data_IF_005179816948
#
_entry.id   IF_005179816948
#
_cell.length_a   1.000
_cell.length_b   1.000
_cell.length_c   1.000
_cell.angle_alpha   90.00
_cell.angle_beta   90.00
_cell.angle_gamma   90.00
#
_symmetry.space_group_name_H-M   'P 1'
#
loop_
_entity.id
_entity.type
_entity.pdbx_description
1 polymer ?
#
# COMPACT_ATOMS: atom_id res chain seq x y z
N UNK A 1 -23.76 20.56 -15.28
CA UNK A 1 -23.00 19.80 -13.94
C UNK A 1 -23.55 19.63 -12.71
N UNK A 2 -24.39 18.01 -12.43
CA UNK A 2 -24.83 18.29 -11.19
C UNK A 2 -23.73 18.73 -9.62
N UNK A 3 -24.80 18.87 -9.22
CA UNK A 3 -23.57 18.77 -7.89
C UNK A 3 -23.05 17.42 -6.90
N UNK A 4 -23.40 16.19 -7.85
CA UNK A 4 -23.08 15.40 -7.48
C UNK A 4 -21.60 15.34 -8.16
N UNK A 5 -21.59 15.36 -9.34
CA UNK A 5 -20.64 15.66 -10.53
C UNK A 5 -19.65 16.45 -10.08
N UNK A 6 -20.15 17.00 -8.90
CA UNK A 6 -18.62 18.56 -8.28
C UNK A 6 -17.76 17.76 -7.65
N UNK A 7 -18.29 16.76 -6.06
CA UNK A 7 -17.48 16.49 -5.66
C UNK A 7 -16.29 15.23 -5.65
N UNK A 8 -16.65 14.46 -6.68
CA UNK A 8 -15.48 12.89 -7.02
C UNK A 8 -14.86 14.10 -7.90
N UNK A 9 -14.62 14.89 -8.29
CA UNK A 9 -13.96 15.96 -9.44
C UNK A 9 -13.08 16.45 -7.92
N UNK A 10 -14.10 17.38 -7.01
CA UNK A 10 -12.91 17.90 -6.00
C UNK A 10 -12.11 16.77 -5.64
N UNK A 11 -12.84 16.22 -5.07
CA UNK A 11 -11.90 14.37 -4.68
C UNK A 11 -10.02 14.17 -5.27
N UNK A 12 -10.55 14.04 -6.94
CA UNK A 12 -9.63 13.48 -7.72
C UNK A 12 -8.82 14.71 -7.91
N UNK A 13 -8.80 16.02 -7.59
CA UNK A 13 -7.81 17.48 -7.86
C UNK A 13 -7.41 17.45 -6.25
N UNK A 14 -7.74 17.01 -5.31
CA UNK A 14 -7.03 17.15 -4.06
C UNK A 14 -5.71 16.26 -4.31
N UNK A 15 -6.03 15.00 -4.79
CA UNK A 15 -5.52 13.90 -4.53
C UNK A 15 -4.28 14.12 -5.82
N UNK A 16 -4.31 14.72 -6.57
CA UNK A 16 -3.79 14.82 -8.05
C UNK A 16 -2.93 15.79 -7.61
N UNK A 17 -3.15 17.24 -6.80
CA UNK A 17 -2.15 17.97 -6.46
C UNK A 17 -1.11 17.77 -4.96
N UNK A 18 -1.94 16.45 -4.04
CA UNK A 18 -0.99 16.15 -3.06
C UNK A 18 -0.03 15.08 -3.75
N UNK A 19 -0.36 14.59 -4.89
CA UNK A 19 1.07 13.67 -5.44
C UNK A 19 1.09 14.19 -6.25
N UNK A 20 1.31 15.82 -7.05
CA UNK A 20 2.22 16.44 -7.38
C UNK A 20 3.20 16.84 -6.82
N UNK A 21 2.64 17.52 -5.43
CA UNK A 21 3.39 18.30 -4.19
C UNK A 21 4.79 17.05 -4.20
N UNK A 22 3.97 15.75 -3.57
CA UNK A 22 4.83 14.56 -3.02
C UNK A 22 6.45 14.83 -4.77
N UNK A 23 5.93 14.51 -5.28
CA UNK A 23 6.68 14.23 -7.02
C UNK A 23 7.87 14.87 -7.19
N UNK A 24 7.10 16.46 -7.11
CA UNK A 24 8.33 17.79 -7.19
C UNK A 24 9.34 17.64 -6.06
N UNK A 25 8.82 16.77 -4.69
CA UNK A 25 9.90 16.74 -3.24
C UNK A 25 10.94 15.38 -4.13
N UNK A 26 10.94 14.61 -5.10
CA UNK A 26 11.87 13.64 -5.30
C UNK A 26 13.36 14.58 -5.21
N UNK A 27 13.81 13.81 -4.51
CA UNK A 27 15.82 13.83 -4.09
C UNK A 27 16.24 13.34 -3.24
N UNK A 28 17.48 13.52 -2.45
CA UNK A 28 18.48 12.41 -1.93
C UNK A 28 17.83 12.58 0.04
N UNK A 29 17.00 13.39 0.05
CA UNK A 29 16.49 13.06 1.31
C UNK A 29 15.05 14.04 1.12
N UNK A 30 14.00 12.63 0.68
CA UNK A 30 12.84 12.25 1.09
C UNK A 30 12.05 11.68 1.96
N UNK A 31 11.84 12.36 2.47
CA UNK A 31 11.14 12.47 4.37
C UNK A 31 9.83 10.75 4.38
N UNK A 32 9.70 9.80 5.63
CA UNK A 32 9.25 9.23 4.67
C UNK A 32 7.21 9.11 4.93
N UNK A 33 6.97 10.22 5.39
CA UNK A 33 5.76 11.16 5.19
C UNK A 33 5.13 11.45 4.04
N UNK A 34 5.80 11.96 3.68
CA UNK A 34 6.06 12.71 1.72
C UNK A 34 5.87 11.00 0.95
N UNK A 35 6.46 10.18 1.04
CA UNK A 35 6.59 8.90 0.43
C UNK A 35 5.24 8.28 0.63
N UNK A 36 4.35 8.32 1.88
CA UNK A 36 3.75 7.76 2.31
C UNK A 36 2.29 8.41 1.37
N UNK A 37 1.91 9.90 1.78
CA UNK A 37 1.19 10.56 1.28
C UNK A 37 0.97 10.58 -0.06
N UNK A 38 2.39 10.76 -0.90
CA UNK A 38 2.42 10.97 -2.24
C UNK A 38 1.76 9.52 -2.92
N UNK A 39 1.94 8.51 -2.30
CA UNK A 39 2.06 6.72 -2.69
C UNK A 39 0.58 6.40 -2.15
N UNK A 40 0.02 7.00 -1.30
CA UNK A 40 -1.45 7.28 -1.00
C UNK A 40 -2.37 7.58 -1.77
N UNK A 41 -2.14 9.05 -1.94
CA UNK A 41 -2.77 10.07 -3.28
C UNK A 41 -3.05 9.14 -4.67
N UNK A 42 -1.69 8.89 -5.26
CA UNK A 42 -1.30 8.39 -6.73
C UNK A 42 -2.56 6.48 -6.39
N UNK A 43 -2.48 6.05 -5.48
CA UNK A 43 -3.31 4.59 -4.88
C UNK A 43 -5.12 5.20 -5.33
N UNK A 44 -5.55 5.80 -4.66
CA UNK A 44 -6.62 6.38 -5.04
C UNK A 44 -7.04 7.03 -6.19
N UNK A 45 -6.36 7.75 -6.88
CA UNK A 45 -6.54 8.24 -8.02
C UNK A 45 -6.66 7.26 -8.98
N UNK A 46 -5.37 5.95 -8.85
CA UNK A 46 -5.83 5.04 -9.83
C UNK A 46 -6.98 3.78 -9.52
N UNK A 47 -7.52 3.91 -8.54
CA UNK A 47 -8.74 3.43 -7.54
C UNK A 47 -9.77 3.96 -8.57
N UNK A 48 -9.57 5.67 -8.31
CA UNK A 48 -10.87 6.07 -9.16
C UNK A 48 -11.07 6.05 -10.52
N UNK A 49 -9.87 5.81 -11.39
CA UNK A 49 -10.19 5.84 -13.13
C UNK A 49 -10.37 4.17 -12.92
N UNK A 50 -10.19 3.26 -11.83
CA UNK A 50 -10.56 1.75 -12.50
C UNK A 50 -12.06 1.42 -11.94
N UNK A 51 -12.62 2.46 -11.26
CA UNK A 51 -13.72 2.22 -10.68
C UNK A 51 -14.88 2.97 -11.70
N UNK A 52 -14.19 3.74 -12.57
CA UNK A 52 -15.30 4.68 -13.09
C UNK A 52 -14.30 5.11 -14.84
N UNK A 53 -13.64 3.92 -15.18
CA UNK A 53 -12.98 3.84 -16.33
C UNK A 53 -13.80 4.65 -17.52
N UNK A 54 -15.05 5.00 -17.77
CA UNK A 54 -15.62 5.62 -18.56
C UNK A 54 -15.54 6.89 -18.83
N UNK A 55 -15.72 7.59 -17.79
CA UNK A 55 -15.14 8.65 -17.33
C UNK A 55 -14.06 9.69 -17.46
N UNK A 56 -12.82 8.74 -17.74
CA UNK A 56 -11.50 9.26 -17.62
C UNK A 56 -11.34 9.23 -19.18
N UNK A 57 -10.95 10.16 -19.65
CA UNK A 57 -10.19 10.33 -21.25
C UNK A 57 -8.97 9.28 -21.41
N UNK A 58 -8.93 8.28 -21.76
CA UNK A 58 -7.83 7.06 -22.27
C UNK A 58 -7.30 6.99 -20.66
N UNK A 59 -8.45 6.32 -19.85
CA UNK A 59 -7.98 5.55 -18.79
C UNK A 59 -7.26 4.72 -18.60
N UNK A 60 -6.50 3.78 -19.38
CA UNK A 60 -5.40 3.15 -19.82
C UNK A 60 -4.11 3.69 -19.45
N UNK A 61 -4.16 4.72 -20.79
CA UNK A 61 -2.99 5.26 -20.39
C UNK A 61 -3.22 6.14 -18.81
N UNK A 62 -3.77 7.07 -18.40
CA UNK A 62 -4.20 7.59 -17.08
C UNK A 62 -3.42 6.83 -15.86
N UNK A 63 -4.08 5.07 -16.21
CA UNK A 63 -3.88 4.64 -14.68
C UNK A 63 -1.94 4.11 -15.03
N UNK A 64 -1.64 4.27 -16.56
CA UNK A 64 -0.42 3.60 -16.53
C UNK A 64 0.41 4.97 -16.16
N UNK A 65 0.42 6.08 -16.80
CA UNK A 65 0.68 7.41 -16.15
C UNK A 65 1.25 7.16 -14.39
N UNK A 66 0.32 6.90 -14.02
CA UNK A 66 -0.20 6.85 -12.72
C UNK A 66 0.69 5.54 -11.57
N UNK A 67 1.17 5.14 -12.77
CA UNK A 67 1.50 3.96 -12.14
C UNK A 67 3.19 3.91 -11.88
N UNK A 68 3.44 4.70 -12.92
CA UNK A 68 4.74 4.65 -13.54
C UNK A 68 5.18 5.53 -12.34
N UNK A 69 4.71 6.66 -11.92
CA UNK A 69 4.92 7.41 -10.85
C UNK A 69 4.96 6.50 -9.22
N UNK A 70 3.84 5.42 -9.48
CA UNK A 70 3.76 4.58 -7.96
C UNK A 70 4.75 3.84 -7.85
N UNK A 71 5.53 3.16 -8.59
CA UNK A 71 6.04 1.67 -8.35
C UNK A 71 7.56 2.20 -7.83
N UNK A 72 8.10 3.27 -8.08
CA UNK A 72 9.41 3.80 -7.49
C UNK A 72 8.68 4.33 -6.28
N UNK A 73 8.40 4.57 -5.73
CA UNK A 73 8.04 5.06 -4.69
C UNK A 73 6.89 3.82 -3.60
N UNK A 74 7.11 2.97 -4.28
CA UNK A 74 6.66 2.11 -3.66
C UNK A 74 7.66 0.91 -3.13
N UNK A 75 8.48 0.74 -3.36
CA UNK A 75 9.85 0.68 -3.37
C UNK A 75 10.74 0.93 -2.24
N UNK A 76 10.29 2.30 -2.36
CA UNK A 76 11.00 3.34 -0.82
C UNK A 76 9.70 3.15 0.30
N UNK A 77 9.02 3.12 0.33
CA UNK A 77 7.70 2.96 0.97
C UNK A 77 7.59 1.25 1.59
N UNK A 78 8.41 0.23 0.97
CA UNK A 78 8.34 -1.21 1.34
C UNK A 78 9.69 -0.97 1.98
N UNK A 79 10.63 -0.09 1.46
CA UNK A 79 11.95 -0.79 2.61
C UNK A 79 11.53 -0.06 3.87
N UNK A 80 10.73 1.74 3.80
CA UNK A 80 10.36 2.29 5.40
C UNK A 80 9.31 0.73 6.22
N UNK A 81 8.38 0.46 5.41
CA UNK A 81 7.52 -0.40 6.31
C UNK A 81 8.54 -1.71 6.66
N UNK A 82 9.37 -2.08 6.47
CA UNK A 82 10.19 -3.15 7.20
C UNK A 82 10.94 -2.39 7.90
N UNK A 83 12.36 -1.54 7.91
CA UNK A 83 12.50 -0.89 9.28
C UNK A 83 11.26 -0.46 10.17
N UNK A 84 10.16 0.02 10.03
CA UNK A 84 9.03 -0.02 11.16
C UNK A 84 8.80 -1.19 11.98
N UNK A 85 8.90 -2.35 10.78
CA UNK A 85 8.53 -3.49 11.77
C UNK A 85 9.93 -4.16 12.01
N UNK A 86 10.23 -3.99 11.83
CA UNK A 86 12.17 -4.88 12.63
C UNK A 86 12.56 -4.27 13.32
N UNK A 87 12.99 -2.62 13.14
CA UNK A 87 13.34 -2.31 14.46
C UNK A 87 12.75 -2.70 16.08
N UNK A 88 11.42 -2.46 15.81
CA UNK A 88 11.00 -2.49 17.39
C UNK A 88 10.96 -4.24 17.66
N UNK A 89 10.98 -5.10 16.93
CA UNK A 89 10.74 -6.62 16.95
C UNK A 89 12.27 -6.61 17.96
N UNK A 90 13.33 -6.35 17.07
CA UNK A 90 14.37 -6.75 17.20
C UNK A 90 15.09 -6.33 18.53
N UNK A 91 14.21 -4.99 19.07
CA UNK A 91 14.59 -4.64 20.53
C UNK A 91 13.84 -5.84 21.14
N UNK A 92 12.90 -6.42 21.27
CA UNK A 92 11.79 -7.12 22.06
C UNK A 92 12.67 -8.69 22.39
N UNK A 93 13.96 -8.71 21.66
CA UNK A 93 15.03 -9.91 22.14
C UNK A 93 15.39 -9.64 23.35
N UNK A 94 16.12 -10.80 23.48
CA UNK A 94 16.79 -10.65 24.95
C UNK A 94 18.10 -10.04 24.73
N UNK A 95 17.80 -9.11 25.65
CA UNK A 95 19.19 -8.53 25.42
C UNK A 95 20.70 -9.41 26.10
N UNK A 96 21.32 -9.32 24.59
CA UNK A 96 22.83 -9.82 24.60
C UNK A 96 23.38 -10.06 23.62
N UNK A 97 24.22 -10.42 23.16
CA UNK A 97 25.16 -10.51 21.98
C UNK A 97 24.21 -11.16 20.89
N UNK A 98 23.14 -11.94 20.83
CA UNK A 98 22.55 -12.07 20.00
C UNK A 98 21.69 -11.45 19.33
N UNK A 99 20.96 -10.56 20.18
CA UNK A 99 20.21 -9.67 19.85
C UNK A 99 20.81 -7.92 18.87
N UNK A 100 22.11 -7.88 19.56
CA UNK A 100 23.27 -6.93 19.35
C UNK A 100 23.70 -6.88 17.86
N UNK A 101 24.25 -8.18 17.47
CA UNK A 101 24.72 -8.62 16.42
C UNK A 101 23.67 -8.39 15.52
N UNK A 102 22.28 -9.24 15.61
CA UNK A 102 20.93 -8.98 14.83
C UNK A 102 20.59 -7.82 14.60
N UNK A 103 20.50 -6.84 15.57
CA UNK A 103 20.13 -5.44 14.93
C UNK A 103 21.28 -4.69 14.40
N UNK A 104 22.80 -4.66 14.23
CA UNK A 104 23.71 -4.67 13.63
C UNK A 104 23.50 -5.03 12.25
N UNK A 105 23.12 -5.91 12.02
CA UNK A 105 22.53 -6.63 10.38
C UNK A 105 22.04 -5.82 9.91
N UNK A 106 20.51 -6.14 10.92
CA UNK A 106 19.46 -5.14 10.41
C UNK A 106 19.54 -3.75 9.93
N UNK A 107 19.92 -3.22 10.71
CA UNK A 107 20.48 -1.81 10.55
C UNK A 107 21.01 -1.43 9.20
N UNK A 108 22.19 -2.59 8.94
CA UNK A 108 23.15 -1.89 7.60
C UNK A 108 22.15 -2.46 6.59
N UNK A 109 21.20 -3.84 6.58
CA UNK A 109 20.55 -4.05 5.39
C UNK A 109 19.40 -3.05 4.90
N UNK A 110 18.68 -2.30 6.07
CA UNK A 110 17.68 -1.64 5.83
C UNK A 110 17.63 -0.44 5.40
N UNK A 111 19.21 0.11 5.60
CA UNK A 111 19.94 1.23 5.19
C UNK A 111 19.91 1.66 3.76
N UNK A 112 20.63 -0.03 3.31
CA UNK A 112 20.98 -0.12 2.30
C UNK A 112 19.77 -0.01 1.44
N UNK A 113 18.91 -1.38 1.72
CA UNK A 113 17.42 -1.16 0.95
C UNK A 113 16.40 -0.37 0.54
N UNK A 114 16.70 0.85 1.75
CA UNK A 114 16.34 2.38 1.32
C UNK A 114 17.06 2.93 0.49
N UNK A 115 18.17 3.10 0.94
CA UNK A 115 19.11 3.36 -0.21
C UNK A 115 19.20 3.41 -1.72
N UNK A 116 18.83 2.62 -2.34
CA UNK A 116 19.00 1.45 -2.98
C UNK A 116 17.62 1.90 -3.84
N UNK A 117 15.98 2.09 -3.10
CA UNK A 117 15.39 2.34 -3.51
C UNK A 117 15.47 3.40 -3.97
N UNK A 118 15.67 4.96 -3.09
CA UNK A 118 16.17 6.01 -3.42
C UNK A 118 16.49 6.55 -4.38
N UNK A 119 17.67 5.54 -4.91
CA UNK A 119 18.61 5.89 -6.24
C UNK A 119 17.39 5.54 -7.22
N UNK A 120 16.86 4.47 -6.95
CA UNK A 120 16.03 3.46 -8.47
C UNK A 120 15.25 4.57 -8.37
N UNK A 121 14.25 5.53 -7.40
CA UNK A 121 13.05 6.52 -7.54
C UNK A 121 13.94 7.78 -8.33
N UNK A 122 15.25 8.45 -8.19
CA UNK A 122 15.59 9.14 -8.23
C UNK A 122 16.31 9.03 -10.01
N UNK A 123 16.45 8.12 -10.67
CA UNK A 123 16.36 7.33 -11.87
C UNK A 123 15.40 7.42 -12.42
N UNK A 124 14.01 6.87 -11.94
CA UNK A 124 12.65 6.87 -12.68
C UNK A 124 12.44 8.02 -12.88
N UNK A 125 12.50 8.82 -12.27
CA UNK A 125 12.22 10.77 -12.23
C UNK A 125 12.85 11.36 -13.37
N UNK A 126 13.95 11.09 -13.98
CA UNK A 126 14.39 11.34 -14.78
C UNK A 126 13.29 10.55 -16.12
N UNK A 127 12.87 9.86 -16.24
CA UNK A 127 12.60 9.11 -17.28
C UNK A 127 10.99 9.65 -18.15
N UNK A 128 10.84 9.38 -19.48
CA UNK A 128 9.29 9.63 -20.05
C UNK A 128 8.22 9.52 -19.42
N UNK A 129 8.61 8.32 -19.05
CA UNK A 129 7.00 8.18 -17.70
C UNK A 129 6.85 8.71 -16.78
N UNK A 130 7.80 9.14 -15.87
CA UNK A 130 7.57 10.17 -15.12
C UNK A 130 7.12 11.14 -15.50
N UNK A 131 7.50 11.65 -16.78
CA UNK A 131 7.40 13.41 -16.68
C UNK A 131 5.74 13.08 -17.31
N UNK A 132 5.21 12.04 -17.94
CA UNK A 132 3.61 12.10 -18.21
C UNK A 132 3.25 12.01 -17.54
N UNK A 133 3.54 11.49 -16.35
CA UNK A 133 2.48 10.82 -14.97
C UNK A 133 2.46 12.52 -14.11
N UNK A 134 3.29 13.05 -14.09
CA UNK A 134 3.98 14.58 -14.05
C UNK A 134 2.72 15.37 -14.78
N UNK A 135 2.93 15.67 -15.76
CA UNK A 135 1.84 16.17 -16.90
C UNK A 135 0.02 16.11 -16.39
N UNK A 136 0.24 14.50 -16.49
CA UNK A 136 -1.29 14.14 -16.08
C UNK A 136 -1.82 14.48 -14.68
N UNK A 137 -1.28 14.72 -13.55
CA UNK A 137 -0.94 15.24 -12.18
C UNK A 137 -1.79 16.47 -12.20
N UNK A 138 -0.57 17.43 -13.41
CA UNK A 138 -0.94 18.88 -13.34
C UNK A 138 -2.08 18.88 -14.11
N UNK A 139 -2.41 18.32 -15.34
CA UNK A 139 -3.94 18.81 -15.77
C UNK A 139 -4.70 18.54 -14.96
N UNK A 140 -4.60 17.64 -13.93
CA UNK A 140 -5.72 16.79 -12.79
C UNK A 140 -5.89 18.33 -11.64
N UNK A 141 -4.66 18.49 -11.26
CA UNK A 141 -5.09 19.93 -10.28
C UNK A 141 -5.49 20.62 -11.07
N UNK A 142 -5.55 21.01 -12.15
CA UNK A 142 -6.05 22.11 -12.75
C UNK A 142 -7.26 21.93 -13.24
N UNK A 143 -7.68 21.05 -13.57
CA UNK A 143 -9.44 20.66 -14.09
C UNK A 143 -9.38 19.11 -14.08
N UNK A 144 -9.53 18.82 -12.64
CA UNK A 144 -10.24 17.18 -12.33
C UNK A 144 -11.04 16.65 -13.10
N UNK A 145 -11.40 15.27 -13.59
CA UNK A 145 -12.10 14.82 -14.31
C UNK A 145 -13.34 14.59 -14.04
N UNK A 146 -14.77 14.42 -14.47
CA UNK A 146 -15.95 15.04 -13.47
C UNK A 146 -15.82 13.56 -13.87
N UNK A 147 -16.13 12.74 -12.40
CA UNK A 147 -16.64 11.36 -12.43
C UNK A 147 -18.35 11.14 -11.93
N UNK A 148 -18.79 10.27 -12.66
CA UNK A 148 -20.43 10.42 -12.36
C UNK A 148 -20.35 9.08 -10.79
N UNK A 149 -21.07 9.39 -9.95
CA UNK A 149 -21.02 8.69 -8.63
C UNK A 149 -21.86 7.08 -9.66
N UNK A 150 -21.04 5.94 -9.17
CA UNK A 150 -21.92 4.82 -9.37
C UNK A 150 -22.72 4.05 -8.32
N UNK A 151 -23.46 3.39 -9.04
CA UNK A 151 -24.02 2.57 -8.00
C UNK A 151 -23.53 2.01 -6.45
N UNK A 152 -23.64 2.70 -5.71
CA UNK A 152 -22.80 2.46 -4.48
C UNK A 152 -23.02 1.29 -3.90
N UNK A 153 -24.17 0.94 -3.75
CA UNK A 153 -24.49 -0.99 -3.11
C UNK A 153 -23.73 -1.51 -4.20
N UNK A 154 -23.90 -1.83 -5.55
CA UNK A 154 -23.63 -2.66 -6.19
C UNK A 154 -22.33 -2.48 -6.23
N UNK A 155 -21.16 -1.81 -6.56
CA UNK A 155 -19.45 -1.44 -6.24
C UNK A 155 -19.57 -2.09 -5.07
N UNK A 156 -19.86 -2.23 -4.24
CA UNK A 156 -19.03 -1.99 -2.41
C UNK A 156 -19.62 -3.66 -2.73
N UNK A 157 -20.52 -4.45 -2.73
CA UNK A 157 -21.40 -5.69 -2.49
C UNK A 157 -20.36 -6.66 -3.17
N UNK A 158 -20.33 -6.43 -4.86
CA UNK A 158 -19.00 -7.31 -5.79
C UNK A 158 -17.83 -7.03 -5.18
N UNK A 159 -17.30 -5.93 -4.61
CA UNK A 159 -15.83 -5.67 -4.08
C UNK A 159 -15.85 -6.46 -2.83
N UNK A 160 -16.38 -6.46 -1.54
CA UNK A 160 -17.11 -7.59 -0.88
C UNK A 160 -17.00 -8.98 -1.03
N UNK A 161 -17.51 -8.92 -1.97
CA UNK A 161 -17.89 -10.73 -2.52
C UNK A 161 -16.81 -11.47 -2.71
N UNK A 162 -16.18 -10.41 -3.37
CA UNK A 162 -14.51 -10.57 -4.57
C UNK A 162 -13.20 -10.76 -2.98
N UNK A 163 -13.62 -9.87 -2.19
CA UNK A 163 -12.69 -10.16 -1.04
C UNK A 163 -13.01 -11.82 -0.66
N UNK A 164 -13.81 -11.78 -0.11
CA UNK A 164 -14.77 -13.13 0.53
C UNK A 164 -14.63 -14.47 0.00
N UNK A 165 -14.18 -14.37 -1.26
CA UNK A 165 -14.37 -15.57 -2.11
C UNK A 165 -12.71 -15.49 -2.27
N UNK A 166 -12.02 -14.41 -2.26
CA UNK A 166 -10.58 -14.55 -2.58
C UNK A 166 -10.02 -15.70 -0.88
N UNK A 167 -10.28 -15.11 -0.18
CA UNK A 167 -9.83 -15.67 1.63
C UNK A 167 -10.67 -16.71 1.50
N UNK A 168 -11.30 -17.39 0.99
CA UNK A 168 -11.80 -19.06 1.12
C UNK A 168 -10.91 -19.89 -0.29
N UNK A 169 -10.74 -19.47 -0.91
CA UNK A 169 -9.56 -19.85 -1.75
C UNK A 169 -8.31 -19.76 -1.73
N UNK A 170 -8.36 -19.22 -0.27
CA UNK A 170 -6.44 -19.20 -0.15
C UNK A 170 -6.09 -20.30 1.11
N UNK A 171 -7.26 -20.34 1.37
CA UNK A 171 -7.35 -22.20 2.62
C UNK A 171 -6.02 -21.07 3.67
N UNK A 172 -6.22 -19.85 3.89
CA UNK A 172 -4.90 -19.12 4.91
C UNK A 172 -3.57 -19.54 4.22
N UNK A 173 -3.58 -19.95 3.06
CA UNK A 173 -2.12 -20.39 2.41
C UNK A 173 -1.32 -18.58 2.38
N UNK A 174 0.01 -18.10 2.77
CA UNK A 174 0.44 -17.06 2.23
C UNK A 174 0.16 -16.52 1.00
N UNK A 175 1.09 -16.93 0.08
CA UNK A 175 1.04 -17.12 -1.02
C UNK A 175 -0.18 -16.41 -1.91
N UNK A 176 -1.14 -17.34 -1.38
CA UNK A 176 -2.49 -16.72 -2.46
C UNK A 176 -3.71 -15.95 -1.28
N UNK A 177 -3.24 -15.62 -0.53
CA UNK A 177 -3.61 -14.18 0.75
C UNK A 177 -3.54 -12.69 -0.44
N UNK A 178 -2.14 -13.02 -1.14
CA UNK A 178 -2.18 -11.73 -2.09
C UNK A 178 -2.71 -11.28 -2.84
N UNK A 179 -3.89 -12.44 -3.07
CA UNK A 179 -5.11 -12.02 -3.87
C UNK A 179 -6.07 -11.50 -3.36
N UNK A 180 -6.54 -12.09 -2.09
CA UNK A 180 -7.56 -11.28 -1.29
C UNK A 180 -7.28 -9.87 -0.67
N UNK A 181 -5.90 -9.28 -0.62
CA UNK A 181 -4.96 -8.16 -0.07
C UNK A 181 -6.14 -7.43 -1.29
N UNK A 182 -5.00 -7.71 -2.35
CA UNK A 182 -5.54 -6.78 -3.47
C UNK A 182 -6.72 -6.29 -3.80
N UNK A 183 -7.56 -7.54 -3.48
CA UNK A 183 -9.45 -7.27 -3.69
C UNK A 183 -9.46 -6.32 -2.26
N UNK A 184 -8.89 -6.82 -1.13
CA UNK A 184 -9.57 -5.30 -0.24
C UNK A 184 -9.09 -4.30 -0.65
N UNK A 185 -7.99 -3.72 -1.00
CA UNK A 185 -7.48 -2.92 -1.29
C UNK A 185 -8.47 -1.57 -2.34
N UNK A 186 -8.56 -2.52 -3.23
CA UNK A 186 -9.91 -2.19 -4.08
C UNK A 186 -11.12 -2.13 -3.79
N UNK A 187 -11.57 -2.72 -2.74
CA UNK A 187 -13.03 -2.38 -1.70
C UNK A 187 -12.53 -1.13 -1.13
N UNK A 188 -12.11 -1.07 -0.44
CA UNK A 188 -11.12 -0.39 0.41
C UNK A 188 -11.54 1.20 0.10
N UNK A 189 -10.96 1.38 -1.37
CA UNK A 189 -10.74 2.75 -2.54
C UNK A 189 -11.66 2.67 -3.11
N UNK A 190 -12.70 2.09 -3.91
CA UNK A 190 -13.86 2.21 -3.75
C UNK A 190 -14.91 2.85 -2.73
N UNK A 191 -14.77 2.21 -1.24
CA UNK A 191 -15.46 2.83 -0.41
C UNK A 191 -15.31 4.46 -0.42
N UNK A 192 -13.75 4.47 0.12
CA UNK A 192 -13.35 5.66 -0.09
C UNK A 192 -13.95 7.04 -0.83
N UNK A 193 -13.46 6.55 -2.27
CA UNK A 193 -14.07 7.16 -3.50
C UNK A 193 -15.46 7.65 -2.97
N UNK A 194 -16.36 6.57 -3.14
CA UNK A 194 -17.76 6.76 -2.61
C UNK A 194 -18.14 7.64 -1.61
N UNK A 195 -17.56 7.56 -0.61
CA UNK A 195 -17.62 7.70 0.84
C UNK A 195 -17.49 9.80 0.95
N UNK A 196 -16.45 10.12 -0.45
CA UNK A 196 -16.66 11.96 -0.91
C UNK A 196 -17.47 11.99 -1.60
N UNK A 197 -18.46 11.68 -2.12
CA UNK A 197 -19.61 11.88 -2.59
C UNK A 197 -20.51 12.70 -1.97
N UNK A 198 -21.79 13.10 -2.34
CA UNK A 198 -22.98 14.02 -1.55
C UNK A 198 -23.24 13.21 -0.25
N UNK A 199 -23.21 14.02 0.65
CA UNK A 199 -23.56 13.44 2.01
C UNK A 199 -24.90 13.12 2.41
N UNK A 200 -25.62 13.58 1.55
CA UNK A 200 -27.40 13.23 1.29
C UNK A 200 -27.59 11.64 0.67
N UNK A 201 -26.99 11.12 0.11
CA UNK A 201 -26.73 10.30 -0.77
C UNK A 201 -27.57 9.05 0.12
N UNK A 202 -28.56 8.28 -0.56
CA UNK A 202 -29.25 7.36 0.17
C UNK A 202 -28.58 6.33 0.13
N UNK A 203 -27.21 5.93 0.27
CA UNK A 203 -26.43 4.59 0.30
C UNK A 203 -25.83 5.33 1.05
N UNK A 204 -25.63 5.98 2.02
CA UNK A 204 -24.39 7.11 3.41
C UNK A 204 -23.88 6.18 3.92
N UNK A 205 -25.27 5.62 4.41
CA UNK A 205 -24.57 4.47 6.26
C UNK A 205 -24.30 3.42 5.43
N UNK A 206 -24.90 2.55 4.27
CA UNK A 206 -23.79 1.59 3.53
C UNK A 206 -22.90 1.90 3.18
N UNK A 207 -22.71 2.81 2.26
CA UNK A 207 -20.91 3.35 2.17
C UNK A 207 -19.72 3.24 3.24
N UNK A 208 -20.24 4.01 4.53
CA UNK A 208 -19.72 4.05 5.63
C UNK A 208 -19.52 2.91 6.36
N UNK A 209 -20.01 1.98 6.36
CA UNK A 209 -20.16 0.85 6.98
C UNK A 209 -19.27 -0.04 6.69
N UNK A 210 -19.26 0.12 4.91
CA UNK A 210 -18.38 -0.96 3.77
C UNK A 210 -16.82 -0.08 4.29
N UNK A 211 -16.82 1.13 4.19
CA UNK A 211 -15.53 1.91 4.60
C UNK A 211 -14.95 1.11 5.60
N UNK A 212 -15.63 1.08 6.67
CA UNK A 212 -14.71 0.41 8.05
C UNK A 212 -14.34 -1.34 7.94
N UNK A 213 -15.50 -1.85 7.53
CA UNK A 213 -15.17 -2.83 6.58
C UNK A 213 -13.79 -3.00 6.31
N UNK A 214 -13.72 -2.88 4.91
CA UNK A 214 -13.24 -3.10 3.74
C UNK A 214 -11.69 -2.12 4.48
N UNK A 215 -11.31 -1.08 5.34
CA UNK A 215 -10.15 -0.70 5.84
C UNK A 215 -9.94 -1.65 7.19
N UNK A 216 -10.64 -2.42 7.89
CA UNK A 216 -9.88 -3.44 8.72
C UNK A 216 -9.65 -4.44 7.98
N UNK A 217 -9.93 -4.64 7.16
CA UNK A 217 -9.76 -6.23 6.25
C UNK A 217 -8.39 -6.04 5.71
N UNK A 218 -8.44 -4.43 5.03
CA UNK A 218 -6.87 -4.22 3.83
C UNK A 218 -5.67 -4.12 5.10
N UNK A 219 -6.07 -3.45 6.05
CA UNK A 219 -5.11 -3.79 7.40
C UNK A 219 -4.47 -4.83 7.67
N UNK A 220 -5.55 -5.57 8.26
CA UNK A 220 -5.31 -7.56 8.58
C UNK A 220 -4.32 -8.08 7.65
N UNK A 221 -4.23 -8.11 6.48
CA UNK A 221 -4.27 -8.34 5.28
C UNK A 221 -3.10 -7.73 4.73
N UNK A 222 -2.90 -6.24 5.12
CA UNK A 222 -1.66 -5.69 5.13
C UNK A 222 -0.63 -6.19 5.80
N UNK A 223 -0.61 -6.37 7.50
CA UNK A 223 0.20 -6.91 7.92
C UNK A 223 0.54 -8.43 8.00
N UNK A 224 -0.60 -9.32 8.02
CA UNK A 224 0.05 -10.57 7.10
C UNK A 224 1.29 -10.59 5.89
N UNK A 225 0.97 -10.06 5.15
CA UNK A 225 1.95 -9.51 3.50
C UNK A 225 3.20 -8.94 4.08
N UNK A 226 3.04 -7.66 5.13
CA UNK A 226 4.49 -7.20 5.00
C UNK A 226 5.20 -8.28 6.41
N UNK A 227 4.39 -9.03 7.53
CA UNK A 227 5.26 -10.17 7.68
C UNK A 227 6.09 -11.02 7.27
N UNK A 228 5.45 -11.22 6.05
CA UNK A 228 6.32 -12.26 5.05
C UNK A 228 7.10 -11.79 4.49
N UNK A 229 7.24 -10.44 3.52
CA UNK A 229 8.48 -10.03 3.21
C UNK A 229 9.25 -9.73 4.30
N UNK A 230 9.35 -9.60 5.38
CA UNK A 230 9.88 -9.34 6.37
C UNK A 230 10.88 -10.84 6.84
N UNK A 231 9.98 -11.77 6.84
CA UNK A 231 10.42 -13.18 7.29
C UNK A 231 11.11 -13.81 5.62
N UNK A 232 10.75 -13.14 4.23
CA UNK A 232 11.68 -13.48 3.65
C UNK A 232 12.99 -13.12 3.48
N UNK A 233 12.97 -11.81 3.92
CA UNK A 233 14.51 -10.99 3.76
C UNK A 233 15.28 -11.82 5.41
N UNK A 234 15.03 -12.11 6.49
CA UNK A 234 15.35 -12.92 7.98
C UNK A 234 15.87 -14.42 7.02
N UNK A 235 14.74 -15.20 6.62
CA UNK A 235 15.33 -16.30 6.13
C UNK A 235 16.51 -16.36 5.30
N UNK A 236 17.01 -15.07 4.11
CA UNK A 236 18.05 -14.93 3.25
C UNK A 236 19.12 -14.16 4.14
N UNK A 237 19.01 -13.54 5.43
CA UNK A 237 20.08 -13.08 6.48
C UNK A 237 20.15 -14.09 7.40
N UNK A 238 19.44 -15.21 7.73
CA UNK A 238 19.88 -16.36 8.47
C UNK A 238 20.94 -16.98 7.88
N UNK A 239 20.68 -17.09 6.73
CA UNK A 239 21.18 -18.57 5.37
C UNK A 239 22.68 -17.84 5.28
N UNK A 240 22.72 -16.23 5.24
CA UNK A 240 23.92 -15.37 4.87
C UNK A 240 24.82 -15.57 6.05
N UNK A 241 24.26 -15.55 6.99
CA UNK A 241 24.83 -15.65 8.69
C UNK A 241 26.08 -16.82 8.41
N UNK A 242 26.97 -16.79 9.63
CA UNK A 242 27.86 -17.98 9.86
C UNK A 242 27.26 -18.85 10.81
N UNK A 243 27.33 -19.87 10.92
CA UNK A 243 27.25 -20.82 11.27
C UNK A 243 27.52 -21.13 13.09
N UNK A 244 26.47 -20.62 13.98
CA UNK A 244 26.83 -20.50 15.45
C UNK A 244 27.14 -19.08 16.05
N UNK A 245 27.29 -18.31 14.56
CA UNK A 245 27.18 -16.98 15.42
C UNK A 245 25.93 -16.43 16.44
N UNK A 246 26.49 -15.63 16.88
CA UNK A 246 24.93 -14.75 17.35
C UNK A 246 24.28 -13.99 16.64
N UNK A 247 24.86 -13.41 15.89
CA UNK A 247 23.79 -12.74 14.67
C UNK A 247 22.77 -13.92 14.28
N UNK A 248 23.15 -14.67 13.78
CA UNK A 248 22.55 -15.88 13.23
C UNK A 248 21.31 -16.00 14.56
N UNK A 249 21.75 -16.41 15.30
CA UNK A 249 21.06 -16.98 16.54
C UNK A 249 19.83 -15.94 16.88
N UNK A 250 19.98 -14.67 16.92
CA UNK A 250 19.46 -13.39 17.11
C UNK A 250 18.01 -13.11 15.94
N UNK A 251 18.53 -13.55 14.82
CA UNK A 251 18.15 -13.45 13.25
C UNK A 251 16.87 -14.71 13.57
N UNK A 252 16.98 -16.02 13.66
CA UNK A 252 16.45 -16.77 14.22
C UNK A 252 15.16 -17.15 14.92
N UNK A 253 15.38 -16.52 15.81
CA UNK A 253 14.88 -15.96 16.87
C UNK A 253 13.53 -14.63 16.68
N UNK A 254 14.07 -13.63 16.23
CA UNK A 254 13.47 -12.83 15.77
C UNK A 254 12.30 -13.57 13.98
N UNK A 255 12.96 -13.98 13.14
CA UNK A 255 12.19 -15.23 12.42
C UNK A 255 11.20 -15.54 12.89
N UNK A 256 10.95 -16.67 14.29
CA UNK A 256 10.49 -17.40 14.95
C UNK A 256 9.23 -16.58 15.53
N UNK A 257 9.72 -15.50 16.26
CA UNK A 257 8.59 -14.60 16.69
C UNK A 257 7.79 -14.17 15.27
N UNK A 258 8.38 -13.43 13.92
CA UNK A 258 7.37 -12.75 13.38
C UNK A 258 6.67 -14.09 12.87
N UNK A 259 6.77 -15.44 12.38
CA UNK A 259 6.34 -16.62 12.00
C UNK A 259 4.65 -16.74 12.81
N UNK A 260 5.14 -16.38 14.12
CA UNK A 260 3.90 -17.06 15.02
C UNK A 260 2.50 -15.95 14.97
N UNK A 261 3.41 -14.55 15.10
CA UNK A 261 2.69 -13.12 14.47
C UNK A 261 1.83 -13.53 13.69
N UNK A 262 2.31 -14.22 12.23
CA UNK A 262 1.87 -14.06 11.14
C UNK A 262 0.68 -15.21 11.56
N UNK A 263 0.79 -16.62 11.81
CA UNK A 263 -0.50 -17.38 12.07
C UNK A 263 -1.31 -16.72 12.55
N UNK A 264 -1.42 -16.02 14.06
CA UNK A 264 -2.30 -15.29 14.74
C UNK A 264 -3.35 -14.56 13.22
N UNK A 265 -2.80 -13.36 12.31
CA UNK A 265 -3.30 -12.86 11.59
C UNK A 265 -3.82 -13.71 10.72
N UNK A 266 -3.10 -14.49 10.16
CA UNK A 266 -3.94 -15.28 9.33
C UNK A 266 -5.37 -16.38 9.74
N UNK A 267 -4.88 -16.79 10.83
CA UNK A 267 -6.08 -17.13 11.46
C UNK A 267 -7.23 -15.74 11.58
N UNK A 268 -6.77 -14.66 12.49
CA UNK A 268 -8.30 -14.06 11.87
C UNK A 268 -8.85 -13.43 10.94
N UNK A 269 -8.09 -13.36 9.66
CA UNK A 269 -8.34 -12.55 8.20
C UNK A 269 -9.34 -13.90 7.84
N UNK A 270 -9.06 -15.14 8.05
CA UNK A 270 -10.04 -16.57 7.70
C UNK A 270 -11.40 -16.30 8.29
N UNK A 271 -11.10 -16.31 9.73
CA UNK A 271 -12.57 -16.42 10.87
C UNK A 271 -13.13 -14.63 10.36
N UNK A 272 -12.75 -13.43 9.58
CA UNK A 272 -13.26 -12.39 9.17
C UNK A 272 -13.97 -12.44 8.02
N UNK A 273 -13.88 -13.66 6.97
CA UNK A 273 -14.28 -13.48 5.87
C UNK A 273 -14.99 -14.68 5.77
#
# INVERSE_FOLDING_TARGET
MSAEDGALAVYVGEHACRALDGILRVGAELPVEIVHGTRTSLRRLRAAVRTVPSAVPDAAAADAALQALALPLGEVRDADVLAELLAPAVEDLEPGPARAEAQAVLEGVLRSLRRDALAAMEAAAGTEAWREGATLLEAWCRTPPSLPVPAAEEVLDRAEREVVRRLRVSGGEPSRLHAARKAAKRWRYAAELLAAGPDDAPSREHIEAARVRAEAMQELLGQVQDLEIARSLLTELVTAADDGSPARTGLEQLRARLSARQRELIARAVAAG
#
